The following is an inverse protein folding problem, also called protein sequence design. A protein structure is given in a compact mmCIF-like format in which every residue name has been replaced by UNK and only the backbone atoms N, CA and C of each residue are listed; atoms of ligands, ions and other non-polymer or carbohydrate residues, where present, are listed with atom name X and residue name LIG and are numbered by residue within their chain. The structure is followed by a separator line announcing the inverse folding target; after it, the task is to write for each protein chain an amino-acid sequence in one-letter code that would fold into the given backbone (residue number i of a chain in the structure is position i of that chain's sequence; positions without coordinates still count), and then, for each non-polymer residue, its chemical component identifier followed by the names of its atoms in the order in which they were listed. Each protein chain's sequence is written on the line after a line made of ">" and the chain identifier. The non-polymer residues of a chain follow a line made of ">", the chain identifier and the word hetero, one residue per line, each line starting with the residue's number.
data_IF_520145712947
#
_entry.id   IF_520145712947
#
_cell.length_a   1.000
_cell.length_b   1.000
_cell.length_c   1.000
_cell.angle_alpha   90.00
_cell.angle_beta   90.00
_cell.angle_gamma   90.00
#
_symmetry.space_group_name_H-M   'P 1'
#
loop_
_entity.id
_entity.type
_entity.pdbx_description
1 polymer ?
#
# COMPACT_ATOMS: atom_id res chain seq x y z
N UNK A 1 -12.32 18.93 13.44
CA UNK A 1 -11.49 19.27 13.93
C UNK A 1 -9.66 19.08 13.30
N UNK A 2 -9.68 17.49 14.48
CA UNK A 2 -8.32 16.87 14.63
C UNK A 2 -7.17 17.15 13.13
N UNK A 3 -8.25 16.76 11.96
CA UNK A 3 -7.92 16.26 10.52
C UNK A 3 -7.34 17.72 9.75
N UNK A 4 -7.69 18.92 9.93
CA UNK A 4 -7.41 20.57 9.62
C UNK A 4 -6.30 20.69 10.43
N UNK A 5 -5.92 20.78 11.64
CA UNK A 5 -5.29 20.72 12.58
C UNK A 5 -3.92 19.70 12.09
N UNK A 6 -4.00 18.86 11.96
CA UNK A 6 -2.78 17.53 11.92
C UNK A 6 -2.47 18.21 9.94
N UNK A 7 -3.07 18.59 9.00
CA UNK A 7 -2.80 19.43 7.40
C UNK A 7 -2.33 20.78 7.89
N UNK A 8 -2.53 21.50 8.76
CA UNK A 8 -1.91 22.77 9.01
C UNK A 8 -0.61 22.86 9.50
N UNK A 9 -0.17 21.85 10.20
CA UNK A 9 0.97 21.41 10.91
C UNK A 9 1.83 20.51 9.80
N UNK A 10 1.38 19.49 8.63
CA UNK A 10 2.47 18.87 7.73
C UNK A 10 1.84 19.02 6.25
N UNK A 11 1.91 20.75 6.03
CA UNK A 11 1.68 21.89 4.74
C UNK A 11 2.49 20.85 4.07
N UNK A 12 3.69 21.25 4.36
CA UNK A 12 4.89 20.84 3.35
C UNK A 12 4.70 19.70 2.66
N UNK A 13 4.84 18.59 4.01
CA UNK A 13 4.53 16.83 3.25
C UNK A 13 3.32 16.93 2.55
N UNK A 14 2.14 17.72 2.24
CA UNK A 14 0.71 17.72 2.03
C UNK A 14 1.41 17.93 0.62
N UNK A 15 1.64 19.02 0.35
CA UNK A 15 2.43 19.54 -0.82
C UNK A 15 3.18 18.97 -1.62
N UNK A 16 4.38 18.24 -1.46
CA UNK A 16 5.38 17.66 -1.75
C UNK A 16 5.02 17.15 -3.00
N UNK A 17 3.72 16.62 -2.97
CA UNK A 17 3.06 16.13 -4.49
C UNK A 17 3.36 17.00 -5.88
N UNK A 18 3.26 18.45 -5.95
CA UNK A 18 2.83 19.20 -6.59
C UNK A 18 4.56 19.20 -7.14
N UNK A 19 5.40 18.58 -5.90
CA UNK A 19 7.01 18.93 -6.76
C UNK A 19 7.21 17.58 -7.89
N UNK A 20 6.34 17.10 -8.29
CA UNK A 20 6.49 15.79 -9.62
C UNK A 20 5.99 16.35 -10.82
N UNK A 21 6.33 16.07 -11.45
CA UNK A 21 6.40 16.33 -12.80
C UNK A 21 4.89 15.75 -13.18
N UNK A 22 4.10 16.81 -14.28
CA UNK A 22 2.82 16.67 -14.41
C UNK A 22 2.39 15.36 -14.74
N UNK A 23 3.48 14.48 -16.01
CA UNK A 23 2.70 12.81 -15.95
C UNK A 23 2.87 12.06 -14.93
N UNK A 24 3.32 12.13 -13.97
CA UNK A 24 3.27 11.40 -12.60
C UNK A 24 2.32 11.28 -11.75
N UNK A 25 1.64 12.57 -12.33
CA UNK A 25 0.47 12.85 -11.13
C UNK A 25 -0.77 12.11 -10.80
N UNK A 26 -1.01 11.21 -12.32
CA UNK A 26 -1.79 10.40 -13.28
C UNK A 26 -1.71 9.10 -11.70
N UNK A 27 -0.49 8.54 -11.90
CA UNK A 27 -0.13 7.43 -10.78
C UNK A 27 -0.05 7.52 -9.46
N UNK A 28 0.28 8.74 -9.17
CA UNK A 28 0.63 9.14 -7.76
C UNK A 28 -0.47 9.98 -7.01
N UNK A 29 -1.74 10.18 -7.77
CA UNK A 29 -2.93 10.63 -7.33
C UNK A 29 -3.62 9.72 -6.53
N UNK A 30 -3.60 8.46 -7.28
CA UNK A 30 -4.33 7.09 -6.94
C UNK A 30 -3.38 6.09 -6.01
N UNK A 31 -4.33 5.68 -4.85
CA UNK A 31 -3.83 4.56 -3.84
C UNK A 31 -4.60 3.27 -4.54
N UNK A 32 -5.06 3.02 -5.75
CA UNK A 32 -6.03 1.76 -5.74
C UNK A 32 -4.52 0.46 -5.62
N UNK A 33 -3.93 0.66 -6.40
CA UNK A 33 -3.13 -0.70 -6.53
C UNK A 33 -2.40 -0.99 -4.83
N UNK A 34 -2.12 -0.04 -3.96
CA UNK A 34 -1.78 0.40 -2.45
C UNK A 34 -3.11 -0.65 -1.87
N UNK A 35 -4.22 -0.18 -2.26
CA UNK A 35 -5.66 -0.62 -1.24
C UNK A 35 -5.77 -1.90 -1.98
N UNK A 36 -5.54 -2.42 -3.18
CA UNK A 36 -5.71 -3.37 -3.43
C UNK A 36 -4.88 -5.05 -2.86
N UNK A 37 -3.69 -4.67 -3.04
CA UNK A 37 -2.57 -4.67 -2.43
C UNK A 37 -2.85 -5.42 -0.27
N UNK A 38 -3.41 -4.39 0.05
CA UNK A 38 -3.82 -4.05 1.60
C UNK A 38 -5.00 -5.07 1.53
N UNK A 39 -5.99 -4.86 0.83
CA UNK A 39 -7.21 -5.91 0.93
C UNK A 39 -6.58 -7.18 0.75
N UNK A 40 -5.59 -7.79 -0.07
CA UNK A 40 -5.81 -9.17 -0.55
C UNK A 40 -4.26 -9.61 1.09
N UNK A 41 -3.70 -8.87 1.58
CA UNK A 41 -2.96 -9.15 2.43
C UNK A 41 -4.24 -9.42 3.77
N UNK A 42 -4.78 -8.23 3.87
CA UNK A 42 -6.20 -8.42 4.99
C UNK A 42 -6.89 -9.76 4.49
N UNK A 43 -7.17 -9.98 3.55
CA UNK A 43 -7.79 -11.15 2.97
C UNK A 43 -7.55 -12.81 2.90
N UNK A 44 -5.68 -12.72 3.07
CA UNK A 44 -5.56 -13.89 3.59
C UNK A 44 -4.98 -14.42 5.21
N UNK A 45 -4.52 -13.08 5.43
CA UNK A 45 -4.71 -12.77 7.02
C UNK A 45 -5.79 -13.03 7.51
N UNK A 46 -6.74 -13.09 7.45
CA UNK A 46 -8.15 -13.62 7.89
C UNK A 46 -8.22 -15.09 7.86
N UNK A 47 -7.94 -15.76 7.23
CA UNK A 47 -7.87 -17.11 7.09
C UNK A 47 -7.81 -17.72 7.92
N UNK A 48 -5.98 -17.22 8.22
CA UNK A 48 -5.18 -17.69 9.47
C UNK A 48 -5.80 -17.24 10.61
N UNK A 49 -6.51 -16.15 11.05
CA UNK A 49 -6.68 -15.78 12.13
C UNK A 49 -5.80 -15.65 12.98
N UNK A 50 -4.95 -16.53 13.60
CA UNK A 50 -3.70 -16.08 14.82
C UNK A 50 -2.53 -17.43 14.05
N UNK A 51 -1.77 -16.39 14.15
CA UNK A 51 -0.03 -16.66 13.51
C UNK A 51 0.31 -17.54 14.57
N UNK A 52 1.19 -18.75 14.94
CA UNK A 52 2.27 -18.54 16.13
C UNK A 52 3.46 -17.97 16.18
N UNK A 53 3.68 -17.35 15.38
CA UNK A 53 4.87 -16.40 15.82
C UNK A 53 4.81 -15.24 14.53
N UNK A 54 5.45 -14.04 14.70
CA UNK A 54 5.46 -12.95 13.71
C UNK A 54 6.30 -13.72 12.21
N UNK A 55 7.26 -14.27 12.35
CA UNK A 55 7.81 -15.04 11.28
C UNK A 55 6.83 -15.70 9.87
N UNK A 56 6.24 -16.21 10.93
CA UNK A 56 4.94 -17.02 10.02
C UNK A 56 4.15 -16.02 9.29
N UNK A 57 3.70 -14.81 10.26
CA UNK A 57 2.94 -13.99 9.51
C UNK A 57 4.00 -13.23 8.14
N UNK A 58 5.00 -12.92 8.49
CA UNK A 58 5.83 -12.55 7.28
C UNK A 58 6.00 -13.62 6.37
N UNK A 59 6.10 -14.77 5.94
CA UNK A 59 5.98 -15.42 5.36
C UNK A 59 5.25 -15.55 4.26
N UNK A 60 4.00 -15.64 5.16
CA UNK A 60 2.69 -15.54 4.23
C UNK A 60 2.76 -14.01 3.11
N UNK A 61 2.95 -12.92 3.81
CA UNK A 61 2.79 -11.51 3.34
C UNK A 61 4.00 -11.29 2.21
N UNK A 62 5.42 -12.07 2.14
CA UNK A 62 6.36 -12.22 1.22
C UNK A 62 6.04 -13.02 0.50
N UNK A 63 5.07 -14.46 0.47
CA UNK A 63 5.31 -14.83 -0.73
C UNK A 63 3.82 -14.43 -0.98
N UNK A 64 2.67 -13.96 -1.12
CA UNK A 64 1.88 -12.54 -1.87
C UNK A 64 2.74 -11.59 -2.21
N UNK A 65 3.52 -11.04 -1.87
CA UNK A 65 4.31 -9.95 -3.01
C UNK A 65 4.94 -10.69 -3.92
N UNK A 66 6.03 -11.47 -3.53
CA UNK A 66 6.21 -12.15 -4.85
C UNK A 66 5.16 -13.00 -6.29
N UNK A 67 4.07 -13.66 -5.44
CA UNK A 67 2.81 -13.78 -6.08
C UNK A 67 2.26 -12.43 -7.43
N UNK A 68 2.45 -11.90 -6.37
CA UNK A 68 1.78 -10.66 -7.16
C UNK A 68 2.86 -9.60 -8.40
N UNK A 69 4.07 -10.14 -7.38
CA UNK A 69 5.57 -9.63 -8.54
C UNK A 69 5.39 -10.50 -10.10
N UNK A 70 5.05 -11.62 -9.85
CA UNK A 70 4.96 -12.70 -11.04
C UNK A 70 3.95 -12.82 -11.81
N UNK A 71 3.04 -11.82 -11.44
CA UNK A 71 1.43 -11.99 -12.03
C UNK A 71 1.66 -10.55 -12.75
N UNK A 72 2.30 -9.49 -12.52
CA UNK A 72 2.71 -8.23 -13.26
C UNK A 72 3.80 -8.66 -14.18
N UNK A 73 5.03 -9.31 -13.56
CA UNK A 73 5.58 -9.04 -14.81
C UNK A 73 4.56 -10.33 -16.35
N UNK A 74 3.97 -11.30 -16.04
CA UNK A 74 3.51 -12.17 -16.94
C UNK A 74 2.60 -11.17 -17.87
N UNK A 75 1.51 -10.12 -16.78
CA UNK A 75 0.88 -9.49 -17.65
C UNK A 75 0.86 -8.03 -18.01
N UNK A 76 2.54 -8.01 -18.40
CA UNK A 76 3.36 -7.08 -19.28
C UNK A 76 3.76 -7.86 -20.61
#
# INVERSE_FOLDING_TARGET
>A
PKLVDWVENNIEETLSFYWLPLPHHKHMKSTNMLERLNQEIKRRTLVVRIFPNPQSCLRLVRALAVEIHENWLEAT
#
